data_IF_098892430833
#
_entry.id   IF_098892430833
#
_cell.length_a   1.000
_cell.length_b   1.000
_cell.length_c   1.000
_cell.angle_alpha   90.00
_cell.angle_beta   90.00
_cell.angle_gamma   90.00
#
_symmetry.space_group_name_H-M   'P 1'
#
loop_
_entity.id
_entity.type
_entity.pdbx_description
1 polymer ?
#
# COMPACT_ATOMS: atom_id res chain seq x y z
N UNK A 1 -7.03 9.77 -3.24
CA UNK A 1 -5.74 9.85 -2.64
C UNK A 1 -5.48 8.32 -2.38
N UNK A 2 -4.27 7.99 -2.75
CA UNK A 2 -3.39 6.86 -2.73
C UNK A 2 -2.25 7.31 -1.47
N UNK A 3 -2.26 6.63 -0.88
CA UNK A 3 -1.55 7.14 0.65
C UNK A 3 -0.40 5.46 1.14
N UNK A 4 0.49 5.46 1.25
CA UNK A 4 1.71 4.78 1.72
C UNK A 4 2.13 4.90 3.25
N UNK A 5 2.07 4.08 3.60
CA UNK A 5 1.90 3.80 5.47
C UNK A 5 3.30 2.64 5.57
N UNK A 6 5.00 3.24 5.91
CA UNK A 6 5.68 2.47 5.49
C UNK A 6 6.11 2.15 7.34
N UNK A 7 6.68 0.68 7.50
CA UNK A 7 6.87 0.11 8.51
C UNK A 7 8.19 -0.55 8.53
N UNK A 8 8.99 -0.37 10.16
CA UNK A 8 10.29 -1.31 9.80
C UNK A 8 10.07 -2.83 10.78
N UNK A 9 9.74 -3.68 10.25
CA UNK A 9 10.25 -5.15 11.14
C UNK A 9 10.96 -5.05 12.16
N UNK A 10 10.93 -5.59 13.19
CA UNK A 10 11.46 -6.27 14.32
C UNK A 10 13.30 -7.01 13.85
N UNK A 11 12.62 -7.42 12.80
CA UNK A 11 14.38 -8.20 12.07
C UNK A 11 14.97 -7.14 11.92
N UNK A 12 16.14 -7.07 12.57
CA UNK A 12 17.23 -6.53 12.77
C UNK A 12 18.15 -6.36 11.44
N UNK A 13 17.66 -6.45 10.66
CA UNK A 13 18.51 -6.20 9.25
C UNK A 13 18.22 -4.70 8.55
N UNK A 14 19.24 -4.75 8.08
CA UNK A 14 19.71 -3.26 7.36
C UNK A 14 18.68 -3.01 6.48
N UNK A 15 17.40 -2.59 6.15
CA UNK A 15 16.27 -2.39 5.49
C UNK A 15 16.93 -2.17 4.06
N UNK A 16 16.37 -2.94 3.09
CA UNK A 16 16.78 -2.63 1.56
C UNK A 16 16.02 -1.03 1.31
N UNK A 17 16.70 -0.52 0.89
CA UNK A 17 16.67 1.54 0.78
C UNK A 17 15.22 1.15 -0.11
N UNK A 18 14.22 1.86 0.64
CA UNK A 18 13.13 1.63 -0.18
C UNK A 18 13.15 2.90 -0.86
N UNK A 19 13.02 2.95 -2.39
CA UNK A 19 13.06 3.95 -3.26
C UNK A 19 11.77 4.56 -3.05
N UNK A 20 11.65 6.05 -2.96
CA UNK A 20 10.44 6.84 -3.47
C UNK A 20 9.87 6.50 -4.77
N UNK A 21 10.56 6.14 -5.42
CA UNK A 21 9.74 5.45 -7.08
C UNK A 21 9.18 4.29 -7.33
N UNK A 22 8.81 3.72 -6.15
CA UNK A 22 8.19 2.95 -5.96
C UNK A 22 6.36 3.27 -5.77
N UNK A 23 6.10 4.27 -5.44
CA UNK A 23 5.37 5.13 -5.41
C UNK A 23 5.07 5.93 -6.80
N UNK A 24 5.74 6.14 -7.53
CA UNK A 24 5.70 7.11 -8.72
C UNK A 24 4.25 6.64 -9.88
N UNK A 25 4.07 7.91 -10.18
CA UNK A 25 2.67 7.72 -11.21
C UNK A 25 2.82 6.40 -11.81
N UNK A 26 4.24 6.14 -12.92
CA UNK A 26 4.57 5.71 -13.69
C UNK A 26 4.16 6.22 -15.10
N UNK A 27 3.39 5.79 -15.58
CA UNK A 27 2.51 6.50 -17.33
C UNK A 27 1.83 7.44 -17.11
N UNK A 28 1.11 7.55 -15.82
CA UNK A 28 0.18 8.63 -15.51
C UNK A 28 1.11 9.84 -15.27
N UNK A 29 -0.32 11.05 -15.05
CA UNK A 29 0.39 12.06 -14.34
C UNK A 29 0.47 12.29 -13.04
N UNK A 30 1.95 13.13 -12.69
CA UNK A 30 2.21 13.40 -11.67
C UNK A 30 1.02 13.34 -10.17
N UNK A 31 0.10 14.30 -10.71
CA UNK A 31 -1.25 14.18 -10.00
C UNK A 31 -1.64 12.66 -9.16
N UNK A 32 -1.34 11.20 -9.88
CA UNK A 32 -1.43 10.17 -9.20
C UNK A 32 -0.81 9.94 -8.44
N UNK A 33 1.18 10.49 -8.19
CA UNK A 33 1.53 9.90 -7.32
C UNK A 33 1.26 9.73 -5.86
N UNK A 34 1.84 8.11 -5.69
CA UNK A 34 1.49 8.42 -3.67
C UNK A 34 1.99 8.71 -2.72
N UNK A 35 1.39 9.55 -2.16
CA UNK A 35 1.63 10.33 -0.83
C UNK A 35 2.68 9.14 0.49
N UNK A 36 3.68 9.31 0.66
CA UNK A 36 4.17 8.63 1.58
C UNK A 36 3.93 9.23 3.49
N UNK A 37 3.26 8.65 4.05
CA UNK A 37 3.70 9.64 5.52
C UNK A 37 4.78 8.98 6.23
N UNK A 38 5.13 9.92 7.04
CA UNK A 38 6.19 9.79 7.72
C UNK A 38 6.03 9.06 9.17
N UNK A 39 6.54 8.08 9.70
CA UNK A 39 6.85 7.55 10.88
C UNK A 39 7.23 7.99 12.10
N UNK A 40 7.97 9.25 11.70
CA UNK A 40 8.48 10.16 12.73
C UNK A 40 8.36 11.38 12.58
N UNK A 41 8.08 12.57 13.35
CA UNK A 41 7.99 14.20 13.11
C UNK A 41 6.48 14.31 12.32
N UNK A 42 6.41 15.22 11.36
CA UNK A 42 5.37 15.82 10.43
C UNK A 42 4.56 14.45 9.79
N UNK A 43 3.28 13.76 9.56
CA UNK A 43 3.46 12.81 9.37
C UNK A 43 2.91 13.08 7.74
N UNK A 44 3.44 14.21 6.78
CA UNK A 44 3.63 14.66 5.96
C UNK A 44 4.57 16.05 5.67
N UNK A 45 5.73 15.76 5.28
CA UNK A 45 6.43 16.81 4.86
C UNK A 45 5.72 18.22 4.78
N UNK A 46 6.25 18.91 5.75
CA UNK A 46 5.54 20.94 5.54
C UNK A 46 4.25 20.95 5.27
N UNK A 47 3.58 20.01 6.22
CA UNK A 47 2.20 19.82 6.63
C UNK A 47 1.95 20.68 7.56
N UNK A 48 2.68 20.79 8.89
CA UNK A 48 2.68 21.74 9.60
C UNK A 48 2.93 23.14 9.23
N UNK A 49 2.29 24.24 9.85
CA UNK A 49 2.83 25.61 9.78
C UNK A 49 4.20 25.87 10.45
N UNK A 50 4.76 26.41 9.91
CA UNK A 50 5.92 27.17 10.17
C UNK A 50 5.61 27.77 11.67
N UNK A 51 6.59 28.16 12.67
CA UNK A 51 6.26 28.57 14.05
C UNK A 51 6.00 30.76 13.60
N UNK A 52 4.93 30.93 14.13
CA UNK A 52 4.62 32.65 13.47
C UNK A 52 4.05 32.57 11.93
N UNK A 53 3.22 31.44 11.21
CA UNK A 53 2.53 31.46 10.21
C UNK A 53 1.18 30.47 10.87
N UNK A 54 0.16 31.11 10.50
CA UNK A 54 -0.89 30.73 10.77
C UNK A 54 -1.91 30.49 9.17
N UNK A 55 -3.09 29.78 9.61
CA UNK A 55 -4.04 29.07 8.50
C UNK A 55 -4.02 30.06 7.14
N UNK A 56 -4.26 31.22 7.78
CA UNK A 56 -4.79 32.38 6.93
C UNK A 56 -3.55 32.47 6.02
N UNK A 57 -2.21 32.89 6.66
CA UNK A 57 -1.27 33.60 6.15
C UNK A 57 -0.71 32.61 4.84
N UNK A 58 -0.72 31.01 5.33
CA UNK A 58 -0.51 29.97 4.64
C UNK A 58 -1.36 29.42 3.71
N UNK A 59 -2.96 29.75 3.80
CA UNK A 59 -3.75 29.88 2.50
C UNK A 59 -3.44 30.56 1.55
N UNK A 60 -3.19 31.99 1.82
CA UNK A 60 -3.08 33.14 1.32
C UNK A 60 -1.88 32.99 0.10
N UNK A 61 -1.22 32.38 1.19
CA UNK A 61 0.33 32.19 -0.07
C UNK A 61 0.08 30.94 -1.11
N UNK A 62 -0.65 29.58 -0.70
CA UNK A 62 -0.85 28.71 -1.50
C UNK A 62 -1.22 29.34 -2.47
N UNK A 63 -2.98 30.13 -2.56
CA UNK A 63 -3.33 30.64 -3.25
C UNK A 63 -2.36 31.63 -4.58
N UNK A 64 -1.86 32.59 -3.60
CA UNK A 64 -0.49 33.53 -4.42
C UNK A 64 -0.03 32.78 -5.54
N UNK A 65 0.65 31.38 -4.79
CA UNK A 65 1.20 30.43 -5.82
C UNK A 65 0.51 29.75 -7.24
N UNK A 66 -0.65 29.30 -6.72
CA UNK A 66 -1.66 28.70 -7.31
C UNK A 66 -1.96 29.52 -8.58
N UNK A 67 -2.04 30.91 -8.51
CA UNK A 67 -2.28 31.64 -9.57
C UNK A 67 -1.47 32.35 -10.47
N UNK A 68 0.02 32.30 -9.70
CA UNK A 68 1.49 32.10 -10.85
C UNK A 68 1.55 31.06 -11.42
N UNK A 69 1.44 29.54 -10.54
CA UNK A 69 0.87 28.78 -11.65
C UNK A 69 0.48 28.82 -12.72
N UNK A 70 -1.30 29.25 -12.74
CA UNK A 70 -1.86 29.24 -13.72
C UNK A 70 -1.67 30.19 -14.77
N UNK A 71 -0.45 31.44 -14.22
CA UNK A 71 -0.64 32.35 -15.29
C UNK A 71 0.95 31.25 -16.41
N UNK A 72 1.76 30.61 -15.61
CA UNK A 72 3.11 29.71 -16.06
C UNK A 72 1.87 28.65 -17.20
N UNK A 73 0.84 27.77 -16.70
CA UNK A 73 0.12 26.91 -17.12
C UNK A 73 -0.20 27.50 -18.37
N UNK A 74 -0.87 28.61 -18.35
CA UNK A 74 -1.38 29.50 -19.85
C UNK A 74 -0.22 29.28 -20.70
N UNK A 75 0.86 29.68 -20.46
CA UNK A 75 1.88 30.70 -21.19
C UNK A 75 2.51 29.07 -22.09
N UNK A 76 2.74 28.15 -21.10
CA UNK A 76 3.82 27.17 -21.66
C UNK A 76 2.74 25.90 -22.15
N UNK A 77 1.67 25.93 -21.70
CA UNK A 77 0.75 24.80 -21.87
C UNK A 77 1.10 23.55 -20.65
N UNK A 78 2.14 23.09 -20.10
CA UNK A 78 2.87 22.27 -19.52
C UNK A 78 2.11 21.49 -18.80
N UNK A 79 1.58 20.77 -18.59
CA UNK A 79 0.90 19.93 -17.82
C UNK A 79 1.18 19.27 -16.18
N UNK A 80 2.42 19.83 -16.24
CA UNK A 80 3.09 19.73 -14.99
C UNK A 80 3.02 20.69 -14.18
N UNK A 81 2.70 21.70 -14.47
CA UNK A 81 2.00 23.04 -13.78
C UNK A 81 1.02 22.74 -13.30
N UNK A 82 0.16 22.08 -14.02
CA UNK A 82 -1.10 22.28 -13.33
C UNK A 82 -1.50 20.76 -12.26
N UNK A 83 -0.91 20.44 -12.55
CA UNK A 83 -0.08 18.64 -11.43
C UNK A 83 0.44 19.33 -9.69
N UNK A 84 1.84 20.50 -9.81
CA UNK A 84 1.64 20.95 -8.98
C UNK A 84 1.03 21.68 -8.20
N UNK A 85 -0.17 22.70 -8.75
CA UNK A 85 -0.98 23.21 -8.31
C UNK A 85 -2.11 22.27 -7.33
N UNK A 86 -2.33 21.37 -8.59
CA UNK A 86 -3.24 20.26 -7.22
C UNK A 86 -2.49 19.68 -6.33
N UNK A 87 -0.81 19.62 -6.07
CA UNK A 87 -0.59 19.21 -5.53
C UNK A 87 -0.01 20.05 -3.90
N UNK A 88 -0.10 21.11 -4.16
CA UNK A 88 -0.18 22.13 -3.47
C UNK A 88 -1.08 22.45 -2.33
N UNK A 89 -2.53 22.40 -3.62
CA UNK A 89 -4.20 22.62 -2.74
C UNK A 89 -4.55 21.28 -2.08
N UNK A 90 -3.62 20.12 -2.34
CA UNK A 90 -4.09 18.67 -1.56
C UNK A 90 -3.04 19.13 -0.48
N UNK A 91 -1.93 19.24 -0.49
CA UNK A 91 -0.92 19.24 0.71
C UNK A 91 -1.89 20.32 2.00
N UNK A 92 -2.36 21.38 1.46
CA UNK A 92 -3.10 22.30 2.13
C UNK A 92 -4.30 22.11 2.78
N UNK A 93 -5.14 20.75 2.10
CA UNK A 93 -6.35 20.15 2.81
C UNK A 93 -5.94 19.00 3.69
N UNK A 94 -4.61 18.85 3.60
CA UNK A 94 -4.25 17.71 4.14
C UNK A 94 -3.74 18.16 5.46
N UNK A 95 -3.75 19.65 5.93
CA UNK A 95 -2.63 20.21 7.24
C UNK A 95 -4.05 19.91 8.04
N UNK A 96 -5.09 20.46 8.01
CA UNK A 96 -6.48 20.59 8.86
C UNK A 96 -6.61 18.77 9.19
N UNK A 97 -6.85 17.82 7.93
CA UNK A 97 -7.28 16.55 8.23
C UNK A 97 -6.64 15.49 9.10
N UNK A 98 -4.67 15.76 8.71
CA UNK A 98 -4.04 14.70 8.97
C UNK A 98 -3.68 14.61 10.88
N UNK A 99 -3.83 15.49 10.91
CA UNK A 99 -3.74 15.86 12.51
C UNK A 99 -4.55 14.58 13.59
N UNK A 100 -5.83 14.94 12.76
CA UNK A 100 -7.17 14.19 13.39
C UNK A 100 -6.83 12.45 13.01
N UNK A 101 -6.61 12.24 11.28
CA UNK A 101 -5.96 11.37 11.37
C UNK A 101 -5.15 10.69 11.88
N UNK A 102 -4.31 11.40 12.55
CA UNK A 102 -2.82 10.08 12.92
C UNK A 102 -2.96 10.45 14.65
N UNK A 103 -4.52 11.13 15.49
CA UNK A 103 -4.83 10.85 16.53
C UNK A 103 -4.95 9.92 17.02
N UNK A 104 -4.49 8.71 17.79
CA UNK A 104 -5.02 7.97 18.14
C UNK A 104 -5.54 7.90 19.67
N UNK A 105 -5.12 9.67 20.33
CA UNK A 105 -5.98 9.35 21.79
C UNK A 105 -7.06 9.22 22.10
N UNK A 106 -8.10 8.86 21.38
CA UNK A 106 -9.49 8.42 21.22
C UNK A 106 -10.22 7.48 21.04
N UNK A 107 -8.36 5.99 20.87
CA UNK A 107 -9.06 5.14 20.75
C UNK A 107 -9.59 4.68 21.90
N UNK A 108 -9.96 3.37 21.80
CA UNK A 108 -10.38 2.72 22.84
C UNK A 108 -9.36 1.63 23.55
N UNK A 109 -9.31 1.62 24.93
CA UNK A 109 -8.11 0.10 25.04
C UNK A 109 -8.27 -1.20 24.70
N UNK A 110 -9.91 -1.35 23.95
CA UNK A 110 -10.10 -2.61 23.60
C UNK A 110 -9.71 -2.40 22.46
N UNK A 111 -9.60 -1.51 21.43
CA UNK A 111 -9.01 -1.29 20.16
C UNK A 111 -7.66 -1.88 19.96
N UNK A 112 -6.66 -1.40 20.92
CA UNK A 112 -5.27 -1.49 21.33
C UNK A 112 -4.97 -3.07 21.67
N UNK A 113 -6.15 -3.80 22.47
CA UNK A 113 -5.93 -4.99 23.32
C UNK A 113 -6.21 -5.62 21.74
N UNK A 114 -7.09 -5.46 20.48
CA UNK A 114 -7.56 -5.84 19.51
C UNK A 114 -6.01 -5.81 18.63
N UNK A 115 -5.61 -4.62 18.07
CA UNK A 115 -4.18 -4.44 17.47
C UNK A 115 -3.08 -5.51 17.55
N UNK A 116 -3.09 -5.07 19.58
CA UNK A 116 -1.30 -4.89 19.94
C UNK A 116 -0.99 -3.75 20.78
N UNK A 117 -0.44 -4.16 21.91
CA UNK A 117 0.34 -2.84 22.13
C UNK A 117 1.56 -1.58 21.29
N UNK A 118 1.86 -3.19 19.88
CA UNK A 118 2.59 -1.81 18.67
C UNK A 118 1.94 -0.92 18.16
N UNK A 119 0.16 -1.09 18.66
CA UNK A 119 -0.27 0.18 17.92
C UNK A 119 -0.38 1.61 18.97
N UNK A 120 0.25 1.25 19.91
CA UNK A 120 0.26 2.65 20.07
C UNK A 120 1.47 3.56 19.78
N UNK A 121 2.59 2.75 19.21
CA UNK A 121 3.76 2.58 18.88
C UNK A 121 3.60 3.56 17.30
N UNK A 122 3.57 4.49 16.68
CA UNK A 122 3.97 5.30 15.30
C UNK A 122 5.00 4.68 14.84
N UNK A 123 4.94 4.10 13.58
CA UNK A 123 5.64 3.54 12.72
C UNK A 123 6.15 1.81 12.45
N UNK A 124 5.54 1.10 13.80
CA UNK A 124 4.75 -0.35 13.42
C UNK A 124 4.01 -0.55 12.30
N UNK A 125 3.77 -1.59 11.88
CA UNK A 125 2.82 -2.09 10.98
C UNK A 125 1.62 -2.39 11.92
N UNK A 126 1.30 -2.17 13.51
CA UNK A 126 0.44 -2.47 13.82
C UNK A 126 -0.70 -0.68 14.19
N UNK A 127 0.22 0.15 14.39
CA UNK A 127 -0.02 1.54 14.10
C UNK A 127 -0.25 1.83 12.64
N UNK A 128 0.33 1.54 11.68
CA UNK A 128 -0.33 1.30 10.44
C UNK A 128 -1.37 0.42 10.02
N UNK A 129 -1.89 -0.22 10.55
CA UNK A 129 -3.02 -0.93 10.33
C UNK A 129 -4.31 -0.18 11.11
N UNK A 130 -4.00 0.37 12.46
CA UNK A 130 -5.05 1.26 12.84
C UNK A 130 -5.56 2.54 12.05
N UNK A 131 -4.09 2.90 11.42
CA UNK A 131 -4.26 4.20 10.86
C UNK A 131 -4.64 3.73 9.46
N UNK A 132 -4.64 2.54 9.15
CA UNK A 132 -5.70 2.43 7.85
C UNK A 132 -7.00 2.17 7.79
N UNK A 133 -7.24 1.55 9.05
CA UNK A 133 -8.60 1.52 9.12
C UNK A 133 -9.67 2.71 9.18
N UNK A 134 -8.96 4.02 9.91
CA UNK A 134 -9.33 4.97 9.93
C UNK A 134 -9.48 5.99 8.81
N UNK A 135 -8.51 5.82 7.56
CA UNK A 135 -8.01 6.10 6.70
C UNK A 135 -9.30 5.64 5.89
N UNK A 136 -9.68 4.55 5.81
CA UNK A 136 -11.41 3.60 5.40
C UNK A 136 -12.20 4.43 5.44
N UNK A 137 -12.67 4.66 7.08
CA UNK A 137 -13.54 5.64 7.46
C UNK A 137 -14.22 7.04 6.46
N UNK A 138 -12.71 7.37 6.43
CA UNK A 138 -12.51 8.88 6.01
C UNK A 138 -12.85 8.68 3.99
N UNK A 139 -12.84 7.65 3.52
CA UNK A 139 -13.46 7.39 2.58
C UNK A 139 -11.61 7.66 1.83
N UNK A 140 -10.61 7.08 2.08
CA UNK A 140 -9.10 6.80 1.51
C UNK A 140 -9.72 5.49 0.30
N UNK A 141 -9.27 6.05 -0.54
CA UNK A 141 -9.14 5.00 -1.47
C UNK A 141 -8.66 3.85 -1.56
N UNK A 142 -7.25 4.01 -1.71
CA UNK A 142 -6.45 3.58 -2.09
C UNK A 142 -4.90 3.74 -0.85
N UNK A 143 -4.41 2.75 -0.03
CA UNK A 143 -3.89 2.41 1.03
C UNK A 143 -2.98 1.38 0.71
N UNK A 144 -1.49 1.65 1.05
CA UNK A 144 -0.45 0.63 0.98
C UNK A 144 0.09 0.68 2.47
N UNK A 145 -0.07 -0.12 2.91
CA UNK A 145 0.60 -1.01 4.28
C UNK A 145 2.42 -1.24 3.74
N UNK A 146 3.36 -0.82 3.16
CA UNK A 146 4.44 -1.41 3.26
C UNK A 146 5.17 -1.56 3.99
N UNK A 147 5.46 -2.82 4.77
CA UNK A 147 6.16 -3.78 5.51
C UNK A 147 7.79 -4.21 5.25
N UNK A 148 8.54 -3.78 5.46
CA UNK A 148 9.98 -3.77 4.56
C UNK A 148 10.48 -5.52 5.50
N UNK A 149 11.51 -5.60 5.27
CA UNK A 149 12.44 -6.70 5.66
C UNK A 149 12.10 -8.09 4.89
N UNK A 150 11.36 -8.56 4.33
CA UNK A 150 10.58 -10.21 3.63
C UNK A 150 11.40 -10.55 2.97
N UNK A 151 12.58 -9.82 2.48
CA UNK A 151 13.60 -10.68 1.63
C UNK A 151 15.09 -11.56 1.86
N UNK A 152 14.34 -12.58 2.86
CA UNK A 152 15.23 -13.48 3.47
C UNK A 152 16.30 -14.11 2.91
N UNK A 153 17.58 -13.96 2.25
CA UNK A 153 18.80 -13.93 1.99
C UNK A 153 19.46 -15.22 3.02
N UNK A 154 19.52 -15.27 4.08
CA UNK A 154 20.27 -15.17 5.44
C UNK A 154 19.15 -15.84 6.63
N UNK A 155 19.12 -16.37 8.13
CA UNK A 155 18.73 -16.38 9.10
C UNK A 155 17.42 -16.38 9.43
N UNK A 156 16.30 -17.05 8.21
CA UNK A 156 14.65 -17.60 8.21
C UNK A 156 14.84 -17.75 9.59
N UNK A 157 15.24 -19.30 9.97
CA UNK A 157 14.57 -19.63 11.25
C UNK A 157 14.38 -18.25 12.55
N UNK A 158 14.98 -16.97 13.04
CA UNK A 158 14.67 -15.85 13.55
C UNK A 158 13.92 -14.76 12.96
N UNK A 159 14.56 -14.64 11.39
CA UNK A 159 13.84 -13.53 11.02
C UNK A 159 12.63 -13.87 10.38
N UNK A 160 12.20 -14.50 10.16
CA UNK A 160 10.47 -15.33 9.42
C UNK A 160 9.77 -15.03 10.89
N UNK A 161 10.10 -15.43 11.80
CA UNK A 161 9.17 -15.24 13.25
C UNK A 161 9.01 -14.12 13.31
N UNK A 162 10.19 -13.37 13.71
CA UNK A 162 10.05 -11.94 13.89
C UNK A 162 8.98 -11.23 13.41
N UNK A 163 8.72 -11.24 11.50
CA UNK A 163 7.88 -10.86 10.59
C UNK A 163 6.72 -11.35 11.10
N UNK A 164 6.88 -12.47 10.76
CA UNK A 164 4.93 -13.23 10.79
C UNK A 164 4.38 -12.46 12.30
N UNK A 165 4.97 -12.48 13.39
CA UNK A 165 4.71 -11.64 14.79
C UNK A 165 4.36 -10.54 14.62
N UNK A 166 5.24 -9.35 13.65
CA UNK A 166 4.61 -8.16 13.23
C UNK A 166 3.41 -7.96 12.61
N UNK A 167 3.25 -8.82 12.06
CA UNK A 167 1.88 -8.26 10.57
C UNK A 167 0.74 -8.99 11.02
N UNK A 168 0.94 -10.48 11.94
CA UNK A 168 -0.19 -11.30 11.91
C UNK A 168 -1.35 -10.92 12.47
N UNK A 169 -1.48 -10.37 14.14
CA UNK A 169 -2.14 -10.03 14.81
C UNK A 169 -2.76 -8.65 14.22
N UNK A 170 -2.05 -8.08 13.60
CA UNK A 170 -2.60 -6.45 13.26
C UNK A 170 -3.22 -6.65 12.02
N UNK A 171 -3.09 -7.73 11.03
CA UNK A 171 -3.73 -7.64 9.79
C UNK A 171 -4.97 -8.07 10.34
N UNK A 172 -5.31 -9.30 11.25
CA UNK A 172 -6.30 -10.03 11.68
C UNK A 172 -6.94 -9.04 12.44
N UNK A 173 -6.76 -8.16 13.46
CA UNK A 173 -7.19 -6.86 13.78
C UNK A 173 -7.97 -5.83 12.90
N UNK A 174 -7.24 -5.98 11.56
CA UNK A 174 -8.00 -4.95 10.53
C UNK A 174 -8.83 -5.55 10.21
N UNK A 175 -9.05 -6.65 9.57
CA UNK A 175 -10.05 -7.38 8.78
C UNK A 175 -11.05 -7.43 9.91
N UNK A 176 -11.02 -7.91 10.68
CA UNK A 176 -12.14 -7.84 11.94
C UNK A 176 -12.38 -6.48 12.42
N UNK A 177 -11.89 -5.72 12.61
CA UNK A 177 -12.18 -4.24 13.08
C UNK A 177 -13.19 -3.69 11.78
N UNK A 178 -12.52 -3.52 10.07
CA UNK A 178 -13.46 -3.38 9.23
C UNK A 178 -14.59 -4.46 9.01
N UNK A 179 -14.80 -5.11 9.42
CA UNK A 179 -15.93 -6.23 9.58
C UNK A 179 -16.94 -5.61 10.33
N UNK A 180 -16.43 -5.52 11.76
CA UNK A 180 -17.19 -4.79 12.84
C UNK A 180 -17.61 -3.78 12.25
N UNK A 181 -17.31 -2.68 11.41
CA UNK A 181 -17.83 -1.41 10.96
C UNK A 181 -18.67 -1.68 9.93
N UNK A 182 -18.84 -2.86 9.35
CA UNK A 182 -19.42 -3.11 8.11
C UNK A 182 -18.79 -2.64 6.77
N UNK A 183 -17.37 -1.88 6.84
CA UNK A 183 -16.81 -1.49 6.55
C UNK A 183 -15.76 -2.72 4.89
N UNK A 184 -15.93 -4.05 5.16
CA UNK A 184 -15.15 -4.98 4.70
C UNK A 184 -15.90 -5.45 3.36
N UNK A 185 -17.28 -5.28 3.33
CA UNK A 185 -17.90 -5.48 2.14
C UNK A 185 -17.74 -4.50 0.84
N UNK A 186 -17.23 -3.48 1.38
CA UNK A 186 -16.79 -2.07 0.47
C UNK A 186 -15.13 -2.28 0.14
N UNK A 187 -14.76 -2.86 1.17
CA UNK A 187 -13.10 -2.92 0.94
C UNK A 187 -12.48 -3.81 0.78
N UNK A 188 -11.66 -4.03 -0.56
CA UNK A 188 -10.95 -4.99 -0.58
C UNK A 188 -9.20 -4.94 -0.31
N UNK A 189 -9.13 -6.05 0.69
CA UNK A 189 -7.88 -6.11 1.38
C UNK A 189 -7.22 -7.00 0.70
N UNK A 190 -5.69 -6.70 0.34
CA UNK A 190 -4.73 -7.22 -0.19
C UNK A 190 -3.46 -7.67 0.22
N UNK A 191 -3.00 -8.91 0.34
CA UNK A 191 -2.04 -9.49 1.37
C UNK A 191 -1.16 -10.13 0.54
N UNK A 192 0.43 -9.86 0.01
CA UNK A 192 1.11 -10.46 -0.42
C UNK A 192 2.18 -9.30 -0.53
N UNK A 193 3.03 -10.03 -1.16
CA UNK A 193 4.86 -9.51 -2.09
C UNK A 193 5.04 -9.74 -3.69
N UNK A 194 5.75 -9.27 -4.25
CA UNK A 194 6.30 -9.09 -5.97
C UNK A 194 6.46 -10.83 -6.02
N UNK A 195 6.87 -11.73 -5.35
CA UNK A 195 7.56 -12.76 -5.57
C UNK A 195 7.74 -13.64 -4.27
N UNK A 196 7.87 -15.25 -4.54
CA UNK A 196 8.27 -16.01 -3.40
C UNK A 196 9.31 -16.34 -3.34
N UNK A 197 9.74 -17.52 -2.18
CA UNK A 197 11.04 -17.53 -1.95
C UNK A 197 11.59 -19.10 -2.34
N UNK A 198 12.70 -19.66 -2.61
CA UNK A 198 12.72 -20.60 -3.11
C UNK A 198 12.51 -21.84 -1.99
N UNK A 199 11.77 -23.34 -2.53
CA UNK A 199 12.08 -24.34 -1.69
C UNK A 199 13.40 -25.08 -1.17
N UNK A 200 14.90 -24.60 -1.60
CA UNK A 200 15.92 -24.58 -1.31
C UNK A 200 16.58 -23.51 -1.06
N UNK A 201 17.73 -24.03 -0.04
CA UNK A 201 18.29 -23.08 0.74
C UNK A 201 19.36 -22.28 -0.54
N UNK A 202 19.84 -21.02 0.42
CA UNK A 202 20.84 -20.06 -0.96
C UNK A 202 21.55 -20.01 0.26
N UNK A 203 23.39 -20.65 -0.10
CA UNK A 203 24.50 -20.64 0.47
C UNK A 203 24.63 -21.36 1.68
N UNK A 204 24.44 -21.20 2.86
CA UNK A 204 25.05 -22.17 4.21
C UNK A 204 23.41 -23.07 4.45
N UNK A 205 23.18 -24.47 4.57
CA UNK A 205 22.52 -24.39 5.49
C UNK A 205 22.58 -25.31 6.83
N UNK A 206 22.19 -24.79 7.72
CA UNK A 206 22.08 -25.43 8.85
C UNK A 206 21.10 -25.09 9.89
N UNK A 207 20.07 -25.92 10.58
CA UNK A 207 18.63 -25.91 11.20
C UNK A 207 18.87 -24.61 11.98
N UNK A 208 20.19 -24.21 12.25
CA UNK A 208 20.05 -22.36 12.58
C UNK A 208 20.13 -21.26 12.13
N UNK A 209 20.74 -21.37 10.89
CA UNK A 209 21.06 -20.60 9.96
C UNK A 209 20.43 -20.76 8.20
N UNK A 210 19.80 -20.59 7.75
CA UNK A 210 19.88 -20.38 6.26
C UNK A 210 19.11 -19.30 5.17
N UNK A 211 19.32 -18.87 4.50
CA UNK A 211 18.68 -18.44 3.81
C UNK A 211 17.58 -19.27 2.19
N UNK A 212 16.67 -18.48 1.78
CA UNK A 212 16.10 -19.11 0.32
C UNK A 212 17.15 -17.85 -0.76
N UNK A 213 16.69 -18.31 -2.26
CA UNK A 213 16.48 -17.27 -3.29
C UNK A 213 15.24 -16.64 -3.76
N UNK A 214 15.02 -15.22 -4.64
CA UNK A 214 13.75 -15.32 -4.82
C UNK A 214 12.99 -16.74 -5.58
N UNK A 215 11.97 -16.32 -5.97
CA UNK A 215 11.34 -17.28 -6.68
C UNK A 215 10.19 -16.73 -7.57
N UNK A 216 10.28 -16.59 -8.49
CA UNK A 216 9.15 -15.95 -9.46
C UNK A 216 8.28 -16.74 -10.38
N UNK A 217 8.70 -17.99 -10.06
CA UNK A 217 7.51 -18.97 -10.88
C UNK A 217 6.39 -19.21 -10.17
N UNK A 218 6.06 -19.30 -8.72
CA UNK A 218 4.67 -19.76 -8.32
C UNK A 218 5.00 -18.54 -6.60
N UNK A 219 3.93 -18.18 -6.18
CA UNK A 219 3.82 -17.36 -4.47
C UNK A 219 2.42 -17.22 -4.50
N UNK A 220 2.19 -17.11 -3.08
CA UNK A 220 0.62 -16.91 -2.99
C UNK A 220 0.18 -15.37 -2.60
N UNK A 221 -0.73 -14.93 -2.39
CA UNK A 221 -1.43 -13.83 -2.33
C UNK A 221 -3.13 -14.06 -1.41
N UNK A 222 -3.35 -13.53 -0.66
CA UNK A 222 -4.52 -13.48 -0.46
C UNK A 222 -5.50 -12.31 0.06
N UNK A 223 -6.79 -12.66 -0.30
CA UNK A 223 -8.01 -11.39 -0.38
C UNK A 223 -8.75 -11.58 0.29
N UNK A 224 -9.10 -10.47 1.21
CA UNK A 224 -10.47 -10.30 1.77
C UNK A 224 -11.51 -8.86 2.03
N UNK A 225 -12.76 -9.34 2.13
CA UNK A 225 -13.59 -8.10 1.74
C UNK A 225 -14.13 -8.02 -0.03
N UNK A 226 -14.61 -6.69 -0.08
CA UNK A 226 -14.45 -6.23 -1.75
C UNK A 226 -15.01 -6.98 -2.68
N UNK A 227 -16.34 -8.19 -2.35
CA UNK A 227 -16.61 -8.93 -3.54
C UNK A 227 -15.90 -10.10 -3.56
N UNK A 228 -14.71 -10.72 -2.65
CA UNK A 228 -14.11 -11.40 -2.68
C UNK A 228 -14.75 -12.66 -2.63
N UNK A 229 -14.82 -13.93 -2.85
CA UNK A 229 -15.38 -15.75 -2.31
C UNK A 229 -14.23 -15.72 -1.19
N UNK A 230 -14.89 -15.85 0.06
CA UNK A 230 -14.00 -16.11 1.18
C UNK A 230 -14.13 -17.76 1.56
N UNK A 231 -12.91 -17.85 2.67
CA UNK A 231 -12.78 -19.38 3.29
C UNK A 231 -12.73 -20.30 1.66
N UNK A 232 -12.01 -19.39 0.82
CA UNK A 232 -10.79 -20.80 -0.13
C UNK A 232 -9.62 -20.90 -0.35
N UNK A 233 -8.86 -21.57 -0.97
CA UNK A 233 -7.84 -21.79 -1.74
C UNK A 233 -7.68 -22.01 -3.23
N UNK A 234 -7.32 -21.03 -3.82
CA UNK A 234 -7.31 -21.20 -5.52
C UNK A 234 -5.97 -21.34 -6.35
N UNK A 235 -6.28 -22.22 -6.86
CA UNK A 235 -4.69 -23.19 -7.34
C UNK A 235 -3.71 -23.74 -6.15
N UNK A 236 -2.60 -24.47 -6.42
CA UNK A 236 -1.66 -25.71 -6.10
C UNK A 236 -0.52 -25.39 -7.17
N UNK A 237 0.37 -25.82 -5.93
CA UNK A 237 1.61 -25.87 -6.67
C UNK A 237 2.01 -27.49 -6.72
N UNK A 238 2.97 -27.84 -7.35
CA UNK A 238 3.49 -29.31 -7.66
C UNK A 238 4.33 -29.77 -5.81
N UNK A 239 4.37 -31.03 -5.88
CA UNK A 239 5.18 -31.42 -4.56
C UNK A 239 5.97 -30.71 -4.28
N UNK A 240 6.74 -30.50 -4.57
CA UNK A 240 8.45 -29.71 -4.78
C UNK A 240 7.73 -27.87 -4.51
N UNK A 241 6.49 -27.61 -4.08
CA UNK A 241 6.09 -26.25 -4.02
C UNK A 241 7.23 -25.21 -5.09
N UNK A 242 7.54 -25.86 -6.35
CA UNK A 242 8.55 -25.45 -7.48
C UNK A 242 7.84 -24.50 -8.38
N UNK A 243 6.67 -24.73 -9.00
CA UNK A 243 5.41 -24.44 -10.11
C UNK A 243 4.29 -24.64 -9.92
N UNK A 244 3.65 -23.61 -10.35
CA UNK A 244 2.16 -23.84 -10.35
C UNK A 244 1.62 -25.37 -11.15
N UNK A 245 0.89 -26.12 -10.25
CA UNK A 245 0.11 -27.24 -10.89
C UNK A 245 -1.01 -27.53 -11.47
N UNK A 246 -1.91 -26.40 -9.98
CA UNK A 246 -3.53 -26.45 -11.09
C UNK A 246 -3.95 -25.16 -10.99
N UNK A 247 -4.91 -24.68 -11.70
CA UNK A 247 -5.36 -23.06 -11.69
C UNK A 247 -4.24 -22.18 -11.57
N UNK A 248 -3.14 -22.14 -12.86
CA UNK A 248 -2.81 -20.60 -12.60
C UNK A 248 -2.96 -19.70 -12.78
N UNK A 249 -2.84 -18.41 -11.73
CA UNK A 249 -3.42 -17.16 -11.75
C UNK A 249 -2.01 -16.52 -12.07
N UNK A 250 -2.06 -15.38 -13.61
CA UNK A 250 -1.10 -14.50 -14.00
C UNK A 250 -1.14 -13.04 -13.62
N UNK A 251 -0.40 -12.35 -12.77
CA UNK A 251 0.01 -11.08 -12.24
C UNK A 251 -1.22 -10.58 -13.27
N UNK A 252 -1.41 -10.19 -14.29
CA UNK A 252 -2.41 -9.56 -15.17
C UNK A 252 -3.45 -10.04 -14.64
N UNK A 253 -3.79 -11.38 -14.27
CA UNK A 253 -4.82 -11.72 -14.11
C UNK A 253 -5.47 -11.28 -12.49
N UNK A 254 -4.46 -11.55 -11.59
CA UNK A 254 -4.87 -10.58 -10.43
C UNK A 254 -5.44 -9.30 -10.89
N UNK A 255 -4.78 -8.14 -11.67
CA UNK A 255 -4.78 -7.36 -11.55
C UNK A 255 -6.30 -6.93 -12.16
N UNK A 256 -6.32 -7.73 -13.84
CA UNK A 256 -7.98 -7.33 -13.90
C UNK A 256 -9.04 -7.98 -12.92
N UNK A 257 -8.70 -8.44 -12.30
CA UNK A 257 -9.72 -8.90 -11.29
C UNK A 257 -10.14 -7.97 -10.25
N UNK A 258 -9.22 -7.06 -9.52
CA UNK A 258 -8.99 -6.26 -8.95
C UNK A 258 -9.63 -5.19 -9.54
N UNK A 259 -9.52 -4.88 -10.63
CA UNK A 259 -10.04 -3.31 -11.80
C UNK A 259 -11.86 -4.23 -11.80
N UNK A 260 -11.86 -5.33 -11.90
CA UNK A 260 -13.30 -5.78 -12.01
C UNK A 260 -14.50 -5.64 -10.29
N UNK A 261 -13.43 -5.89 -9.57
CA UNK A 261 -14.09 -5.78 -8.18
C UNK A 261 -14.29 -4.19 -7.86
N UNK A 262 -13.14 -3.31 -8.65
CA UNK A 262 -13.68 -1.85 -8.32
C UNK A 262 -14.76 -1.34 -9.06
N UNK A 263 -15.34 -2.22 -10.26
CA UNK A 263 -16.15 -2.23 -11.13
C UNK A 263 -15.74 -1.47 -12.64
N UNK A 264 -14.45 -1.61 -12.52
CA UNK A 264 -13.84 -1.27 -14.23
C UNK A 264 -13.47 -1.97 -15.13
N UNK A 265 -13.79 -1.60 -16.14
CA UNK A 265 -13.36 -2.71 -17.21
C UNK A 265 -11.92 -2.28 -17.85
N UNK A 266 -11.43 -3.45 -17.35
CA UNK A 266 -9.38 -2.72 -17.52
C UNK A 266 -9.17 -2.92 -18.78
N UNK A 267 -9.49 -3.94 -19.88
CA UNK A 267 -9.44 -3.58 -21.15
C UNK A 267 -9.86 -2.13 -21.94
N UNK A 268 -10.64 -1.38 -20.71
CA UNK A 268 -10.90 0.21 -21.76
C UNK A 268 -10.77 1.30 -21.07
N UNK A 269 -9.78 0.88 -19.36
CA UNK A 269 -8.60 1.63 -18.80
C UNK A 269 -7.71 1.98 -19.40
N UNK A 270 -7.50 3.00 -20.38
CA UNK A 270 -6.04 2.87 -20.81
C UNK A 270 -5.94 4.36 -21.08
N UNK A 271 -4.59 4.60 -21.43
CA UNK A 271 -3.89 5.95 -21.23
C UNK A 271 -2.76 6.04 -21.91
N UNK A 272 -2.96 6.98 -22.78
CA UNK A 272 -1.82 7.33 -24.27
C UNK A 272 -0.74 8.04 -23.00
N UNK A 273 0.76 7.08 -23.47
CA UNK A 273 1.63 7.56 -23.28
C UNK A 273 2.57 7.00 -24.48
N UNK A 274 3.38 8.23 -24.17
CA UNK A 274 4.68 8.15 -25.61
C UNK A 274 4.37 7.25 -26.81
N UNK A 275 3.02 7.65 -27.05
CA UNK A 275 2.41 7.41 -28.71
C UNK A 275 1.87 5.82 -29.08
N UNK A 276 1.88 5.13 -27.67
CA UNK A 276 0.93 4.01 -27.35
C UNK A 276 -0.25 3.99 -26.22
N UNK A 277 -0.98 3.23 -26.52
CA UNK A 277 -2.35 3.40 -25.70
C UNK A 277 -2.08 2.13 -24.52
N UNK A 278 -1.42 2.32 -23.51
CA UNK A 278 -1.09 1.75 -22.27
C UNK A 278 -2.46 1.32 -21.09
N UNK A 279 -2.33 0.10 -20.96
CA UNK A 279 -3.07 -0.41 -19.69
C UNK A 279 -2.55 -1.26 -18.78
N UNK A 280 -3.16 -1.48 -17.98
CA UNK A 280 -2.22 -1.94 -16.38
C UNK A 280 -2.17 -3.56 -16.91
N UNK A 281 -2.85 -4.26 -17.41
CA UNK A 281 -2.93 -5.21 -17.50
C UNK A 281 -1.78 -5.60 -19.32
N UNK A 282 -1.56 -4.49 -19.67
CA UNK A 282 -0.92 -4.57 -21.06
C UNK A 282 -1.68 -5.53 -21.93
N UNK A 283 -1.51 -6.20 -22.57
CA UNK A 283 -2.18 -6.98 -23.90
C UNK A 283 -2.67 -8.14 -23.10
N UNK A 284 -2.47 -8.48 -21.94
CA UNK A 284 -3.00 -9.38 -21.00
C UNK A 284 -3.96 -9.62 -20.07
N UNK A 285 -4.72 -10.50 -19.26
CA UNK A 285 -5.33 -10.24 -17.97
C UNK A 285 -6.83 -11.07 -18.58
N UNK A 286 -7.27 -11.81 -17.50
CA UNK A 286 -8.45 -12.54 -17.51
C UNK A 286 -8.93 -12.15 -16.17
N UNK A 287 -9.91 -12.15 -15.77
CA UNK A 287 -10.82 -12.05 -14.77
C UNK A 287 -10.91 -13.13 -14.32
N UNK A 288 -10.26 -13.70 -13.14
CA UNK A 288 -10.29 -14.93 -12.33
C UNK A 288 -12.58 -15.04 -11.67
N UNK A 289 -13.16 -15.37 -12.66
CA UNK A 289 -14.24 -15.33 -11.77
C UNK A 289 -14.73 -16.38 -10.93
N UNK A 290 -13.87 -17.49 -10.71
CA UNK A 290 -13.68 -18.82 -9.43
C UNK A 290 -13.54 -18.27 -8.18
N UNK A 291 -13.40 -16.87 -8.09
CA UNK A 291 -13.02 -16.22 -6.91
C UNK A 291 -13.58 -15.25 -6.31
N UNK A 292 -14.58 -14.96 -7.28
CA UNK A 292 -15.62 -13.68 -7.13
C UNK A 292 -16.45 -14.30 -6.14
N UNK A 293 -17.61 -13.79 -5.61
CA UNK A 293 -18.38 -14.09 -4.38
C UNK A 293 -20.07 -13.87 -5.09
#
# INVERSE_FOLDING_TARGET
AFLVLSSYGSCKRTPQPVSVRLWGSGFLPSQYQGVKLQSTGDPILFVSNPPGIDDGLQGASIDAIARLNRINANHYGDPEIEARVQQYEMAFRMQSSVPELTDLSSESEATFALYGEDAKTRGTYAANCLLARRMVERGVRFIQLYHVGWDHHEDIPRDLSLQCQDVDRATAALITDLKQRGLLDETLVIFGGEFGRTVFSQGKYTAAAYGRDHHGRCFSMWFAGGGIRGGMSYGTTDDFSYSVAENPVHVHDVQATILHLLGIDHTRLTYRFQGREFRLTDVHGQVVHNILA
#
